data_IF_416378205686
#
_entry.id   IF_416378205686
#
_cell.length_a   1.000
_cell.length_b   1.000
_cell.length_c   1.000
_cell.angle_alpha   90.00
_cell.angle_beta   90.00
_cell.angle_gamma   90.00
#
_symmetry.space_group_name_H-M   'P 1'
#
loop_
_entity.id
_entity.type
_entity.pdbx_description
1 polymer ?
#
# COMPACT_ATOMS: atom_id res chain seq x y z
N UNK A 1 15.54 -18.09 -23.79
CA UNK A 1 15.46 -17.86 -22.00
C UNK A 1 14.34 -18.33 -22.32
N UNK A 2 14.04 -19.79 -21.46
CA UNK A 2 13.29 -20.60 -21.10
C UNK A 2 12.06 -20.04 -20.18
N UNK A 3 11.07 -19.91 -20.11
CA UNK A 3 9.54 -19.50 -19.38
C UNK A 3 9.82 -20.46 -18.30
N UNK A 4 9.73 -19.71 -16.63
CA UNK A 4 9.79 -20.37 -15.32
C UNK A 4 9.36 -21.54 -15.39
N UNK A 5 7.72 -21.89 -16.27
CA UNK A 5 6.83 -22.78 -16.28
C UNK A 5 7.18 -24.00 -17.08
N UNK A 6 8.06 -23.86 -18.38
CA UNK A 6 8.86 -24.93 -18.85
C UNK A 6 9.87 -25.16 -18.34
N UNK A 7 10.55 -24.97 -16.83
CA UNK A 7 11.81 -25.43 -16.69
C UNK A 7 11.04 -26.03 -15.32
N UNK A 8 9.89 -25.56 -14.52
CA UNK A 8 8.72 -26.46 -13.82
C UNK A 8 8.21 -27.78 -14.46
N UNK A 9 7.73 -27.95 -15.31
CA UNK A 9 7.05 -29.10 -16.23
C UNK A 9 8.31 -29.96 -16.39
N UNK A 10 9.69 -29.61 -16.69
CA UNK A 10 10.90 -30.21 -16.98
C UNK A 10 11.20 -31.39 -15.58
N UNK A 11 11.22 -30.73 -14.73
CA UNK A 11 11.74 -31.11 -12.92
C UNK A 11 10.84 -32.16 -12.68
N UNK A 12 9.12 -31.94 -13.29
CA UNK A 12 8.27 -32.66 -12.43
C UNK A 12 8.40 -34.06 -13.83
N UNK A 13 8.38 -33.63 -15.16
CA UNK A 13 8.69 -35.14 -15.85
C UNK A 13 9.99 -35.74 -15.12
N UNK A 14 11.01 -35.19 -15.02
CA UNK A 14 12.16 -35.96 -14.86
C UNK A 14 11.79 -36.45 -13.21
N UNK A 15 11.19 -36.10 -12.28
CA UNK A 15 10.51 -36.79 -11.31
C UNK A 15 9.88 -37.92 -11.32
N UNK A 16 8.79 -38.05 -12.34
CA UNK A 16 7.78 -38.66 -12.40
C UNK A 16 8.46 -39.90 -13.00
N UNK A 17 9.34 -39.61 -14.14
CA UNK A 17 10.49 -40.50 -15.04
C UNK A 17 11.37 -41.25 -14.08
N UNK A 18 11.92 -40.84 -12.61
CA UNK A 18 12.87 -41.69 -11.61
C UNK A 18 14.01 -41.17 -11.92
N UNK A 19 13.90 -40.17 -13.08
CA UNK A 19 15.35 -39.61 -13.38
C UNK A 19 15.89 -38.69 -12.85
N UNK A 20 15.54 -38.07 -11.98
CA UNK A 20 16.07 -37.28 -11.25
C UNK A 20 16.80 -37.75 -10.06
N UNK A 21 18.06 -37.43 -10.02
CA UNK A 21 19.17 -37.61 -8.71
C UNK A 21 18.40 -37.43 -7.83
N UNK A 22 18.16 -38.13 -6.57
CA UNK A 22 18.22 -37.47 -5.04
C UNK A 22 18.67 -36.62 -4.74
N UNK A 23 19.71 -36.08 -5.20
CA UNK A 23 21.28 -35.01 -4.98
C UNK A 23 20.39 -33.98 -5.59
N UNK A 24 19.85 -33.84 -6.27
CA UNK A 24 19.35 -32.80 -7.16
C UNK A 24 17.66 -32.64 -6.68
N UNK A 25 16.66 -33.34 -6.40
CA UNK A 25 16.06 -33.31 -5.60
C UNK A 25 16.31 -32.46 -4.30
N UNK A 26 16.92 -32.71 -3.65
CA UNK A 26 17.54 -32.24 -1.90
C UNK A 26 18.09 -31.20 -2.08
N UNK A 27 19.03 -30.41 -3.59
CA UNK A 27 19.18 -29.32 -3.52
C UNK A 27 18.05 -28.40 -3.99
N UNK A 28 17.09 -29.01 -5.07
CA UNK A 28 15.81 -27.91 -5.59
C UNK A 28 15.44 -27.58 -3.91
N UNK A 29 14.91 -28.75 -3.13
CA UNK A 29 14.31 -28.00 -2.10
C UNK A 29 14.73 -27.60 -1.16
N UNK A 30 16.00 -27.55 -0.72
CA UNK A 30 16.44 -26.62 0.16
C UNK A 30 16.42 -25.20 -0.64
N UNK A 31 16.64 -25.13 -1.67
CA UNK A 31 16.83 -23.85 -2.74
C UNK A 31 15.70 -23.82 -2.39
N UNK A 32 14.50 -24.28 -3.12
CA UNK A 32 13.09 -23.32 -2.46
C UNK A 32 12.66 -23.22 -1.09
N UNK A 33 13.09 -23.60 -0.38
CA UNK A 33 12.86 -23.59 1.32
C UNK A 33 13.90 -22.10 1.41
N UNK A 34 14.93 -21.95 1.01
CA UNK A 34 15.90 -20.59 1.41
C UNK A 34 15.12 -19.48 0.76
N UNK A 35 14.27 -19.80 -0.58
CA UNK A 35 13.43 -18.49 -1.32
C UNK A 35 12.61 -18.05 -0.87
N UNK A 36 11.52 -19.55 -0.44
CA UNK A 36 10.68 -18.85 0.89
C UNK A 36 10.83 -18.22 2.27
N UNK A 37 11.98 -18.78 2.84
CA UNK A 37 12.40 -17.81 3.94
C UNK A 37 12.74 -16.71 4.17
N UNK A 38 13.57 -16.30 2.24
CA UNK A 38 13.92 -15.09 2.83
C UNK A 38 12.75 -13.90 2.02
N UNK A 39 11.58 -14.45 1.60
CA UNK A 39 11.00 -14.04 0.79
C UNK A 39 9.77 -13.57 2.17
N UNK A 40 9.69 -14.38 3.04
CA UNK A 40 9.02 -14.38 4.16
C UNK A 40 9.84 -13.34 5.09
N UNK A 41 10.94 -13.54 5.30
CA UNK A 41 11.69 -12.36 6.39
C UNK A 41 11.67 -11.13 5.58
N UNK A 42 11.66 -11.10 3.94
CA UNK A 42 11.27 -9.50 3.51
C UNK A 42 9.97 -9.12 3.05
N UNK A 43 8.55 -9.28 3.56
CA UNK A 43 7.33 -9.85 3.83
C UNK A 43 7.32 -9.17 5.01
N UNK A 44 8.06 -9.58 6.43
CA UNK A 44 7.99 -9.35 7.62
C UNK A 44 8.48 -8.31 7.67
N UNK A 45 9.73 -7.72 7.55
CA UNK A 45 10.31 -6.43 7.53
C UNK A 45 9.26 -5.66 6.93
N UNK A 46 8.60 -5.88 5.45
CA UNK A 46 7.46 -4.98 5.34
C UNK A 46 6.44 -4.42 6.01
N UNK A 47 6.18 -5.04 6.84
CA UNK A 47 4.67 -5.53 8.02
C UNK A 47 4.73 -4.44 8.94
N UNK A 48 6.47 -4.71 9.04
CA UNK A 48 6.91 -3.91 10.60
C UNK A 48 7.18 -2.37 10.13
N UNK A 49 7.48 -1.85 9.26
CA UNK A 49 7.88 -0.72 8.93
C UNK A 49 6.18 0.44 8.27
N UNK A 50 5.44 -1.08 8.05
CA UNK A 50 3.88 -0.23 7.70
C UNK A 50 3.11 -0.21 9.15
N UNK A 51 3.14 -0.78 10.03
CA UNK A 51 2.62 -0.76 11.25
C UNK A 51 3.03 0.42 12.30
N UNK A 52 4.66 0.88 12.06
CA UNK A 52 5.51 2.17 13.23
C UNK A 52 4.44 3.68 12.35
N UNK A 53 4.11 3.62 11.51
CA UNK A 53 3.93 4.64 10.59
C UNK A 53 2.43 5.26 11.18
N UNK A 54 1.74 4.12 11.74
CA UNK A 54 0.40 4.87 12.13
C UNK A 54 0.48 4.83 13.81
N UNK A 55 1.38 4.28 14.33
CA UNK A 55 0.91 4.37 15.80
C UNK A 55 1.19 5.38 16.86
N UNK A 56 1.31 6.60 16.18
CA UNK A 56 0.87 7.90 17.39
C UNK A 56 0.15 9.28 16.32
N UNK A 57 -1.05 8.76 16.63
CA UNK A 57 -2.08 10.22 16.10
C UNK A 57 -3.13 10.38 17.46
N UNK A 58 -2.65 11.36 18.60
CA UNK A 58 -3.36 11.57 19.64
C UNK A 58 -5.00 12.22 18.90
N UNK A 59 -6.01 12.01 19.26
CA UNK A 59 -7.51 12.49 18.35
C UNK A 59 -6.94 14.02 18.56
N UNK A 60 -6.61 14.27 19.52
CA UNK A 60 -6.68 16.07 20.67
C UNK A 60 -5.83 17.38 19.74
N UNK A 61 -5.08 16.50 18.88
CA UNK A 61 -4.25 17.01 17.90
C UNK A 61 -4.69 17.92 16.69
N UNK A 62 -5.69 17.14 16.52
CA UNK A 62 -6.34 17.90 14.92
C UNK A 62 -7.36 18.86 15.38
N UNK A 63 -7.28 20.15 14.51
CA UNK A 63 -8.01 21.32 14.75
C UNK A 63 -9.11 20.79 14.25
N UNK A 64 -10.53 21.63 14.53
CA UNK A 64 -12.25 21.13 14.48
C UNK A 64 -12.33 21.33 13.31
N UNK A 65 -11.79 22.30 12.17
CA UNK A 65 -11.87 22.65 10.80
C UNK A 65 -11.61 21.52 10.01
N UNK A 66 -10.20 21.00 10.39
CA UNK A 66 -9.86 19.57 9.81
C UNK A 66 -10.42 18.26 9.76
N UNK A 67 -10.70 18.15 11.10
CA UNK A 67 -12.01 16.90 11.56
C UNK A 67 -13.28 17.35 10.68
N UNK A 68 -14.20 17.90 10.46
CA UNK A 68 -15.26 18.47 10.03
C UNK A 68 -14.88 18.50 8.26
N UNK A 69 -13.69 18.96 7.67
CA UNK A 69 -13.40 18.68 6.30
C UNK A 69 -13.26 17.34 6.22
N UNK A 70 -12.16 16.26 7.02
CA UNK A 70 -12.14 14.92 6.56
C UNK A 70 -13.64 14.25 7.01
N UNK A 71 -14.51 14.83 7.36
CA UNK A 71 -16.10 13.89 7.87
C UNK A 71 -16.46 14.27 6.72
N UNK A 72 -16.64 15.45 6.32
CA UNK A 72 -17.39 16.14 5.01
C UNK A 72 -16.88 15.39 3.54
N UNK A 73 -15.33 14.99 3.54
CA UNK A 73 -15.06 14.13 2.39
C UNK A 73 -15.14 12.89 2.40
N UNK A 74 -14.41 12.00 3.56
CA UNK A 74 -15.14 10.53 3.67
C UNK A 74 -15.97 9.91 4.26
N UNK A 75 -16.92 10.75 5.02
CA UNK A 75 -18.91 10.07 5.48
C UNK A 75 -19.02 10.86 4.12
N UNK A 76 -19.74 10.32 3.48
CA UNK A 76 -20.89 10.41 2.06
C UNK A 76 -21.81 10.17 3.21
N UNK A 77 -22.27 11.38 4.28
CA UNK A 77 -23.67 11.69 4.70
C UNK A 77 -24.56 11.89 3.79
N UNK A 78 -25.20 11.32 3.16
CA UNK A 78 -26.14 11.00 2.34
C UNK A 78 -27.49 12.36 2.80
N UNK A 79 -27.60 13.25 2.04
CA UNK A 79 -28.22 14.60 2.15
C UNK A 79 -29.54 14.26 2.59
N UNK A 80 -29.43 14.61 4.67
CA UNK A 80 -30.48 14.42 4.94
C UNK A 80 -30.44 16.13 5.77
N UNK A 81 -30.90 17.35 4.95
CA UNK A 81 -31.41 18.10 5.04
C UNK A 81 -30.38 19.24 6.11
N UNK A 82 -29.54 20.40 5.33
CA UNK A 82 -29.59 21.88 5.12
C UNK A 82 -28.88 21.69 3.43
N UNK A 83 -29.75 22.84 3.02
CA UNK A 83 -28.66 23.76 1.90
C UNK A 83 -27.58 24.20 2.63
N UNK A 84 -26.67 23.77 2.55
CA UNK A 84 -25.45 24.75 3.08
C UNK A 84 -24.71 24.92 1.45
N UNK A 85 -24.63 26.24 1.67
CA UNK A 85 -24.04 27.02 0.14
C UNK A 85 -22.68 26.50 0.30
N UNK A 86 -21.95 25.85 -1.40
CA UNK A 86 -21.12 25.67 -1.59
C UNK A 86 -19.97 26.65 -1.21
N UNK A 87 -19.03 26.86 -0.78
CA UNK A 87 -18.22 28.03 -0.61
C UNK A 87 -17.84 27.90 -1.72
N UNK A 88 -17.96 28.51 -2.47
CA UNK A 88 -17.05 29.29 -4.27
C UNK A 88 -15.76 29.71 -3.98
N UNK A 89 -14.93 29.06 -4.23
CA UNK A 89 -13.47 29.31 -4.30
C UNK A 89 -13.23 30.27 -5.03
N UNK A 90 -14.23 31.29 -5.56
CA UNK A 90 -13.85 32.80 -5.70
C UNK A 90 -12.50 33.51 -5.09
N UNK A 91 -12.68 33.50 -3.52
CA UNK A 91 -11.66 34.02 -2.93
C UNK A 91 -10.39 34.00 -3.35
N UNK A 92 -9.51 32.43 -3.31
CA UNK A 92 -8.18 32.70 -3.19
C UNK A 92 -7.70 32.68 -4.78
N UNK A 93 -8.27 32.58 -5.74
CA UNK A 93 -7.89 32.54 -7.41
C UNK A 93 -8.57 34.26 -7.44
N UNK A 94 -9.00 35.22 -7.02
CA UNK A 94 -9.37 36.50 -7.09
C UNK A 94 -8.27 36.93 -6.04
N UNK A 95 -7.56 36.85 -5.10
CA UNK A 95 -6.78 37.17 -4.42
C UNK A 95 -5.15 37.42 -4.81
N UNK A 96 -5.56 35.69 -5.77
CA UNK A 96 -4.08 35.82 -6.07
C UNK A 96 -3.53 36.66 -7.63
N UNK A 97 -5.25 36.77 -8.33
CA UNK A 97 -4.71 37.76 -9.25
C UNK A 97 -5.01 39.56 -8.99
N UNK A 98 -5.67 39.44 -7.95
CA UNK A 98 -5.33 40.92 -7.11
C UNK A 98 -4.19 41.45 -6.28
N UNK A 99 -3.04 40.50 -6.52
CA UNK A 99 -1.65 40.87 -5.81
C UNK A 99 -2.22 41.61 -4.52
N UNK A 100 -2.75 40.71 -3.22
CA UNK A 100 -2.97 40.74 -1.91
C UNK A 100 -1.68 40.49 -0.93
N UNK A 101 -0.83 41.28 -1.11
CA UNK A 101 0.37 40.61 0.10
C UNK A 101 0.03 40.99 1.89
N UNK A 102 0.21 40.07 2.75
CA UNK A 102 -0.44 39.63 3.72
C UNK A 102 1.23 40.22 4.67
N UNK A 103 1.18 41.59 5.67
CA UNK A 103 1.90 41.67 7.00
C UNK A 103 1.58 40.89 7.78
N UNK A 104 2.41 40.99 8.78
CA UNK A 104 2.20 39.71 9.55
C UNK A 104 2.14 40.50 11.13
#
# INVERSE_FOLDING_TARGET
MMIVGDRLRYILHQLNSGQLPLDDLKKNIEYAALVLETAYMDETRRICDEDDDLAEVTPDTVPDEVREWLAATFTRQAAAGKKREKPKFKSVANAIRTGIFFEK
#
